data_IF_961701288379
#
_entry.id   IF_961701288379
#
_cell.length_a   1.000
_cell.length_b   1.000
_cell.length_c   1.000
_cell.angle_alpha   90.00
_cell.angle_beta   90.00
_cell.angle_gamma   90.00
#
_symmetry.space_group_name_H-M   'P 1'
#
loop_
_entity.id
_entity.type
_entity.pdbx_description
1 polymer ?
#
# COMPACT_ATOMS: atom_id res chain seq x y z
N UNK A 1 -8.59 -37.76 10.05
CA UNK A 1 -6.79 -38.05 10.01
C UNK A 1 -6.34 -36.89 11.07
N UNK A 2 -5.42 -37.21 11.18
CA UNK A 2 -3.95 -36.02 11.82
C UNK A 2 -3.87 -35.34 10.65
N UNK A 3 -4.03 -34.28 10.37
CA UNK A 3 -3.77 -33.28 9.51
C UNK A 3 -3.17 -31.64 9.92
N UNK A 4 -2.58 -31.21 9.29
CA UNK A 4 -2.06 -29.78 9.59
C UNK A 4 -3.56 -28.70 9.05
N UNK A 5 -3.68 -27.91 9.99
CA UNK A 5 -5.02 -27.12 9.89
C UNK A 5 -4.76 -26.06 10.51
N UNK A 6 -5.52 -24.74 9.99
CA UNK A 6 -5.81 -23.77 10.91
C UNK A 6 -6.56 -23.60 11.80
N UNK A 7 -5.48 -22.72 12.62
CA UNK A 7 -5.93 -22.25 14.17
C UNK A 7 -6.37 -20.86 14.49
N UNK A 8 -7.07 -20.60 14.79
CA UNK A 8 -7.18 -19.10 15.29
C UNK A 8 -7.57 -18.63 16.64
N UNK A 9 -6.84 -18.11 16.81
CA UNK A 9 -6.45 -17.59 18.38
C UNK A 9 -7.91 -16.29 18.76
N UNK A 10 -8.94 -16.85 19.50
CA UNK A 10 -10.14 -16.08 19.30
C UNK A 10 -9.87 -14.62 19.98
N UNK A 11 -8.67 -14.56 21.30
CA UNK A 11 -8.47 -13.78 21.95
C UNK A 11 -7.63 -12.40 21.49
N UNK A 12 -6.60 -12.94 20.53
CA UNK A 12 -6.24 -11.96 19.44
C UNK A 12 -6.64 -11.49 18.36
N UNK A 13 -8.19 -12.29 17.87
CA UNK A 13 -8.76 -12.03 16.45
C UNK A 13 -9.36 -11.08 16.78
N UNK A 14 -9.65 -9.84 16.49
CA UNK A 14 -10.68 -8.35 16.42
C UNK A 14 -11.51 -8.15 15.25
N UNK A 15 -12.01 -9.31 14.79
CA UNK A 15 -12.84 -9.56 13.84
C UNK A 15 -13.14 -9.09 12.55
N UNK A 16 -11.42 -8.37 12.07
CA UNK A 16 -12.07 -7.63 10.89
C UNK A 16 -12.18 -8.28 9.23
N UNK A 17 -12.62 -9.49 9.63
CA UNK A 17 -12.94 -9.90 8.45
C UNK A 17 -12.00 -10.59 7.34
N UNK A 18 -10.47 -10.07 7.33
CA UNK A 18 -9.99 -10.09 6.13
C UNK A 18 -9.15 -11.86 6.11
N UNK A 19 -9.08 -13.16 6.91
CA UNK A 19 -8.45 -13.85 6.52
C UNK A 19 -10.29 -14.68 6.13
N UNK A 20 -11.04 -14.28 6.27
CA UNK A 20 -12.74 -15.00 5.93
C UNK A 20 -12.78 -14.44 3.75
N UNK A 21 -12.17 -13.49 3.56
CA UNK A 21 -12.36 -13.09 2.73
C UNK A 21 -10.92 -13.40 1.72
N UNK A 22 -9.56 -13.84 2.17
CA UNK A 22 -8.82 -14.46 1.98
C UNK A 22 -8.97 -15.87 1.74
N UNK A 23 -9.98 -16.64 2.15
CA UNK A 23 -10.25 -18.15 2.04
C UNK A 23 -10.58 -18.17 0.67
N UNK A 24 -10.47 -18.61 -0.13
CA UNK A 24 -10.87 -19.25 -1.34
C UNK A 24 -11.91 -20.30 -1.01
N UNK A 25 -11.65 -21.18 -0.30
CA UNK A 25 -12.78 -22.79 0.05
C UNK A 25 -13.62 -21.92 0.48
N UNK A 26 -13.74 -20.98 1.30
CA UNK A 26 -15.16 -20.30 2.08
C UNK A 26 -15.20 -21.07 3.86
N UNK A 27 -13.86 -21.66 3.75
CA UNK A 27 -14.00 -22.58 5.03
C UNK A 27 -13.87 -21.89 6.72
N UNK A 28 -13.24 -19.94 6.65
CA UNK A 28 -13.71 -19.42 7.88
C UNK A 28 -14.82 -18.34 7.48
N UNK A 29 -15.46 -18.16 8.32
CA UNK A 29 -16.42 -17.35 8.74
C UNK A 29 -16.11 -16.32 9.99
N UNK A 30 -17.03 -15.17 10.01
CA UNK A 30 -17.15 -13.99 11.38
C UNK A 30 -18.48 -14.82 12.32
N UNK A 31 -18.10 -14.90 13.20
CA UNK A 31 -19.20 -15.60 14.35
C UNK A 31 -18.79 -14.63 15.53
N UNK A 32 -19.78 -13.97 15.93
CA UNK A 32 -19.76 -12.91 16.88
C UNK A 32 -18.86 -12.11 16.71
N UNK A 33 -18.40 -11.56 16.14
CA UNK A 33 -17.40 -10.39 15.87
C UNK A 33 -16.22 -11.24 16.06
N UNK A 34 -15.86 -12.41 15.65
CA UNK A 34 -14.42 -13.23 15.64
C UNK A 34 -14.61 -14.34 14.57
N UNK A 35 -13.21 -14.02 13.73
CA UNK A 35 -12.83 -15.41 13.11
C UNK A 35 -13.38 -16.53 13.78
N UNK A 36 -13.62 -17.76 12.92
CA UNK A 36 -13.85 -18.82 12.70
C UNK A 36 -13.50 -19.78 11.75
N UNK A 37 -12.93 -20.96 11.89
CA UNK A 37 -12.75 -22.16 10.88
C UNK A 37 -14.02 -23.04 10.95
N UNK A 38 -15.47 -22.68 10.15
CA UNK A 38 -16.84 -23.24 10.53
C UNK A 38 -16.85 -24.15 9.82
N UNK A 39 -16.18 -24.49 8.74
CA UNK A 39 -16.08 -25.48 7.81
C UNK A 39 -14.32 -26.79 7.55
N UNK A 40 -14.02 -27.15 8.86
CA UNK A 40 -13.00 -27.99 8.42
C UNK A 40 -12.44 -28.56 7.52
N UNK A 41 -13.35 -28.99 6.82
CA UNK A 41 -13.37 -29.98 5.45
C UNK A 41 -12.88 -29.16 4.42
N UNK A 42 -13.27 -27.75 4.43
CA UNK A 42 -13.21 -27.27 3.21
C UNK A 42 -11.92 -26.00 3.26
N UNK A 43 -10.80 -26.45 4.58
CA UNK A 43 -9.78 -25.73 5.18
C UNK A 43 -8.57 -26.62 4.33
N UNK A 44 -7.65 -26.84 2.97
CA UNK A 44 -6.82 -27.08 2.67
C UNK A 44 -5.85 -27.45 3.59
N UNK A 45 -5.45 -26.78 4.67
CA UNK A 45 -4.20 -26.44 5.59
C UNK A 45 -3.27 -25.39 4.34
N UNK A 46 -3.41 -24.82 3.45
CA UNK A 46 -2.59 -23.69 2.68
C UNK A 46 -1.67 -22.64 3.40
N UNK A 47 -2.98 -22.09 4.01
CA UNK A 47 -2.29 -20.76 5.04
C UNK A 47 -2.46 -19.30 4.73
N UNK A 48 -3.34 -19.59 2.96
CA UNK A 48 -3.52 -18.13 2.61
C UNK A 48 -4.39 -16.91 3.33
N UNK A 49 -4.85 -17.24 4.55
CA UNK A 49 -5.39 -16.42 5.57
C UNK A 49 -4.67 -15.62 6.44
N UNK A 50 -3.35 -16.68 6.20
CA UNK A 50 -2.00 -16.08 7.82
C UNK A 50 -1.70 -14.96 7.71
N UNK A 51 -1.15 -14.19 5.94
CA UNK A 51 -0.52 -13.30 5.62
C UNK A 51 -1.59 -12.12 5.65
N UNK A 52 -2.89 -12.14 6.10
CA UNK A 52 -4.00 -11.33 5.61
C UNK A 52 -4.50 -10.91 7.42
N UNK A 53 -3.91 -11.75 8.31
CA UNK A 53 -3.68 -10.89 9.54
C UNK A 53 -3.04 -10.38 10.62
N UNK A 54 -3.55 -9.20 10.63
CA UNK A 54 -3.27 -8.45 10.58
C UNK A 54 -2.86 -7.89 12.64
N UNK A 55 -3.25 -8.81 13.46
CA UNK A 55 -2.87 -9.03 14.56
C UNK A 55 -2.37 -10.47 14.86
N UNK A 56 -2.17 -11.25 13.97
CA UNK A 56 -1.58 -12.49 14.03
C UNK A 56 -2.02 -13.81 14.87
N UNK A 57 -3.08 -13.82 14.58
CA UNK A 57 -4.29 -14.53 15.89
C UNK A 57 -3.95 -15.91 14.84
N UNK A 58 -3.86 -16.02 13.33
CA UNK A 58 -3.84 -17.48 12.87
C UNK A 58 -2.69 -17.75 13.14
N UNK A 59 -2.57 -19.02 13.21
CA UNK A 59 -1.36 -20.17 13.02
C UNK A 59 -1.99 -21.51 11.95
N UNK A 60 -1.02 -22.56 12.16
CA UNK A 60 -0.77 -23.56 11.93
C UNK A 60 -1.16 -24.24 13.34
N UNK A 61 -1.89 -25.47 13.14
CA UNK A 61 -2.53 -26.93 14.00
C UNK A 61 -1.96 -28.27 13.40
N UNK A 62 -1.69 -29.14 14.21
CA UNK A 62 -1.34 -30.41 14.05
C UNK A 62 -2.74 -31.32 14.96
N UNK A 63 -3.98 -31.55 13.95
CA UNK A 63 -5.00 -31.96 15.16
C UNK A 63 -5.79 -33.28 14.63
N UNK A 64 -6.65 -33.90 14.94
CA UNK A 64 -7.66 -34.83 14.00
C UNK A 64 -8.71 -33.46 13.81
N UNK A 65 -8.83 -33.72 12.00
CA UNK A 65 -9.56 -33.03 11.62
C UNK A 65 -10.16 -34.05 10.36
N UNK A 66 -11.45 -33.59 9.61
CA UNK A 66 -12.06 -34.33 8.30
C UNK A 66 -10.44 -34.12 7.02
N UNK A 67 -10.81 -34.84 6.38
CA UNK A 67 -10.14 -34.79 5.02
C UNK A 67 -10.80 -33.33 4.14
N UNK A 68 -9.49 -33.09 3.06
CA UNK A 68 -10.57 -31.54 1.92
C UNK A 68 -11.03 -32.14 1.64
N UNK A 69 -11.87 -31.70 1.61
CA UNK A 69 -13.39 -32.02 0.30
C UNK A 69 -13.65 -31.20 -0.59
N UNK A 70 -12.63 -31.17 -1.82
CA UNK A 70 -13.04 -30.62 -3.40
C UNK A 70 -13.73 -30.22 -4.08
N UNK A 71 -14.69 -31.20 -3.88
CA UNK A 71 -15.30 -31.45 -4.59
C UNK A 71 -16.51 -30.92 -3.66
N UNK A 72 -16.90 -30.83 -2.33
CA UNK A 72 -17.93 -29.92 -2.04
C UNK A 72 -17.72 -28.48 -1.58
N UNK A 73 -16.61 -28.28 -1.74
CA UNK A 73 -16.01 -26.71 -2.37
C UNK A 73 -16.32 -25.95 -3.97
N UNK A 74 -16.43 -27.09 -4.25
CA UNK A 74 -16.79 -26.67 -6.01
C UNK A 74 -18.41 -26.56 -5.49
N UNK A 75 -18.94 -27.37 -5.28
CA UNK A 75 -20.68 -27.61 -4.88
C UNK A 75 -21.46 -26.39 -4.57
N UNK A 76 -20.17 -26.03 -3.52
CA UNK A 76 -20.91 -24.72 -2.66
C UNK A 76 -20.57 -23.20 -3.68
N UNK A 77 -19.27 -23.44 -4.00
CA UNK A 77 -19.18 -22.24 -5.06
C UNK A 77 -19.33 -22.29 -6.08
N UNK A 78 -20.35 -23.06 -6.78
CA UNK A 78 -20.97 -23.24 -7.83
C UNK A 78 -22.28 -22.65 -7.59
N UNK A 79 -23.13 -23.39 -6.40
CA UNK A 79 -24.29 -23.05 -6.09
C UNK A 79 -24.81 -21.48 -5.64
N UNK A 80 -23.11 -20.77 -4.83
CA UNK A 80 -23.51 -19.33 -4.70
C UNK A 80 -23.11 -18.73 -5.93
N UNK A 81 -22.48 -19.19 -6.83
CA UNK A 81 -22.54 -18.72 -8.43
C UNK A 81 -23.70 -18.32 -8.34
N UNK A 82 -24.10 -19.53 -8.81
CA UNK A 82 -25.93 -19.48 -9.18
C UNK A 82 -27.07 -18.79 -8.46
N UNK A 83 -26.51 -18.95 -7.48
CA UNK A 83 -27.66 -17.78 -6.66
C UNK A 83 -26.98 -16.24 -6.49
N UNK A 84 -25.97 -15.85 -6.31
CA UNK A 84 -25.54 -14.59 -6.53
C UNK A 84 -25.89 -14.14 -8.59
N UNK A 85 -25.42 -14.88 -9.40
CA UNK A 85 -26.03 -14.54 -10.53
C UNK A 85 -27.92 -14.18 -10.58
N UNK A 86 -28.58 -14.58 -9.96
CA UNK A 86 -30.01 -14.20 -10.19
C UNK A 86 -30.36 -12.93 -9.04
N UNK A 87 -29.65 -12.39 -8.53
CA UNK A 87 -29.72 -10.85 -7.93
C UNK A 87 -29.31 -10.14 -8.54
N UNK A 88 -29.58 -9.16 -8.36
CA UNK A 88 -28.58 -7.94 -8.22
C UNK A 88 -27.57 -7.49 -7.38
N UNK A 89 -26.84 -6.77 -7.44
CA UNK A 89 -25.89 -5.98 -6.31
C UNK A 89 -26.58 -5.18 -5.14
N UNK A 90 -27.79 -4.41 -5.85
CA UNK A 90 -28.71 -4.15 -4.93
C UNK A 90 -29.45 -5.11 -3.84
N UNK A 91 -29.58 -6.02 -4.57
CA UNK A 91 -30.11 -7.20 -3.55
C UNK A 91 -29.15 -7.90 -2.72
N UNK A 92 -28.33 -8.16 -3.31
CA UNK A 92 -26.90 -8.82 -2.21
C UNK A 92 -26.94 -7.24 -1.05
N UNK A 93 -26.70 -6.74 -0.93
CA UNK A 93 -26.57 -5.54 -0.31
C UNK A 93 -27.77 -5.39 0.94
N UNK A 94 -28.88 -6.18 0.47
CA UNK A 94 -29.53 -6.21 1.45
C UNK A 94 -30.10 -7.46 2.12
N UNK A 95 -29.35 -8.04 2.02
CA UNK A 95 -28.79 -9.45 2.73
C UNK A 95 -28.28 -9.13 4.12
N UNK A 96 -29.47 -9.58 4.90
CA UNK A 96 -29.40 -9.06 6.73
C UNK A 96 -28.03 -10.14 6.89
N UNK A 97 -27.75 -11.85 6.70
CA UNK A 97 -26.69 -12.22 7.07
C UNK A 97 -25.58 -11.80 6.49
N UNK A 98 -24.98 -10.96 7.15
CA UNK A 98 -23.10 -10.69 6.94
C UNK A 98 -22.34 -11.35 6.11
N UNK A 99 -22.41 -12.84 6.54
CA UNK A 99 -21.77 -13.85 5.60
C UNK A 99 -22.42 -13.98 4.68
N UNK A 100 -23.42 -14.62 4.42
CA UNK A 100 -23.92 -14.89 2.88
C UNK A 100 -24.47 -13.74 2.18
N UNK A 101 -24.28 -12.66 2.89
CA UNK A 101 -24.15 -11.16 2.35
C UNK A 101 -22.60 -11.37 1.55
N UNK A 102 -21.66 -11.48 1.95
CA UNK A 102 -20.28 -11.84 1.70
C UNK A 102 -20.21 -12.74 0.77
N UNK A 103 -20.58 -13.46 0.86
CA UNK A 103 -20.60 -14.75 0.30
C UNK A 103 -20.86 -14.88 -1.39
N UNK A 104 -22.11 -14.02 -1.73
CA UNK A 104 -22.93 -14.09 -2.60
C UNK A 104 -22.43 -12.78 -3.37
N UNK A 105 -21.77 -11.61 -2.57
CA UNK A 105 -20.76 -10.66 -3.47
C UNK A 105 -20.05 -10.98 -3.93
N UNK A 106 -18.91 -11.79 -3.46
CA UNK A 106 -17.72 -12.06 -3.67
C UNK A 106 -17.98 -13.51 -4.87
N UNK A 107 -19.14 -14.18 -4.89
CA UNK A 107 -19.16 -14.95 -6.41
C UNK A 107 -19.72 -14.03 -7.26
N UNK A 108 -20.70 -13.08 -7.04
CA UNK A 108 -21.30 -12.09 -8.46
C UNK A 108 -19.89 -11.09 -8.87
N UNK A 109 -18.72 -10.54 -7.78
CA UNK A 109 -17.70 -10.05 -8.79
C UNK A 109 -16.73 -10.97 -9.31
N UNK A 110 -16.27 -11.87 -9.00
CA UNK A 110 -15.88 -12.85 -9.38
C UNK A 110 -16.56 -13.50 -10.91
N UNK A 111 -17.84 -13.59 -11.73
CA UNK A 111 -18.72 -14.11 -12.30
C UNK A 111 -18.99 -13.02 -13.41
N UNK A 112 -19.20 -11.98 -13.09
CA UNK A 112 -19.65 -10.59 -13.77
C UNK A 112 -18.65 -9.74 -14.75
N UNK A 113 -17.55 -10.25 -14.78
CA UNK A 113 -15.78 -9.91 -15.10
C UNK A 113 -15.71 -8.70 -14.03
N UNK A 114 -16.41 -8.53 -12.69
CA UNK A 114 -15.95 -7.72 -11.95
C UNK A 114 -14.69 -7.16 -11.80
N UNK A 115 -13.86 -6.06 -12.80
CA UNK A 115 -12.67 -5.67 -12.61
C UNK A 115 -13.61 -4.69 -12.04
N UNK A 116 -12.86 -4.90 -10.50
CA UNK A 116 -12.71 -3.42 -9.17
C UNK A 116 -12.69 -2.64 -10.50
N UNK A 117 -13.47 -1.28 -10.72
CA UNK A 117 -13.12 -0.38 -11.08
C UNK A 117 -11.75 -0.10 -11.30
N UNK A 118 -10.94 -0.70 -12.70
CA UNK A 118 -9.60 -0.75 -12.28
C UNK A 118 -8.94 0.64 -12.69
N UNK A 119 -9.63 1.40 -12.29
CA UNK A 119 -8.38 2.17 -11.37
C UNK A 119 -8.06 1.59 -9.79
N UNK A 120 -6.87 0.97 -9.88
CA UNK A 120 -6.25 0.76 -8.90
C UNK A 120 -6.40 1.51 -7.53
N UNK A 121 -6.19 0.84 -6.38
CA UNK A 121 -6.22 2.06 -5.21
C UNK A 121 -5.83 3.48 -5.71
N UNK A 122 -6.76 4.54 -5.61
CA UNK A 122 -6.28 5.91 -6.07
C UNK A 122 -4.84 6.35 -5.57
N UNK A 123 -4.68 6.04 -4.17
CA UNK A 123 -3.00 5.87 -3.77
C UNK A 123 -2.10 5.31 -4.65
N UNK A 124 -2.00 4.45 -5.39
CA UNK A 124 -1.25 3.88 -6.13
C UNK A 124 -1.55 4.17 -7.77
N UNK A 125 -2.78 4.92 -8.14
CA UNK A 125 -2.95 5.21 -9.47
C UNK A 125 -1.82 6.35 -9.86
N UNK A 126 -0.61 6.08 -10.87
CA UNK A 126 0.45 7.01 -11.55
C UNK A 126 -0.47 7.93 -12.14
N UNK A 127 -0.15 9.54 -11.58
CA UNK A 127 -0.41 10.61 -12.44
C UNK A 127 0.18 11.87 -11.99
N UNK A 128 0.47 12.88 -13.07
CA UNK A 128 1.27 14.02 -13.16
C UNK A 128 0.05 15.05 -12.71
N UNK A 129 0.29 15.93 -11.66
CA UNK A 129 -0.71 16.53 -11.20
C UNK A 129 -0.28 18.07 -11.77
N UNK A 130 -1.74 18.45 -12.50
CA UNK A 130 -1.93 19.64 -13.06
C UNK A 130 -0.66 21.06 -12.57
N UNK A 131 0.12 21.19 -13.43
CA UNK A 131 1.12 22.74 -13.20
C UNK A 131 0.48 23.65 -12.64
N UNK A 132 0.29 24.15 -11.19
CA UNK A 132 -0.43 25.30 -11.09
C UNK A 132 0.98 26.46 -11.75
N UNK A 133 -0.58 27.51 -12.62
CA UNK A 133 0.62 28.59 -13.06
C UNK A 133 1.34 29.85 -11.90
N UNK A 134 2.49 29.73 -12.47
CA UNK A 134 2.78 30.73 -11.45
C UNK A 134 2.45 32.17 -10.75
N UNK A 135 1.77 32.58 -9.89
CA UNK A 135 1.26 33.14 -9.19
C UNK A 135 2.60 34.69 -9.81
N UNK A 136 2.45 35.68 -10.27
CA UNK A 136 3.13 36.58 -10.20
C UNK A 136 3.43 37.13 -8.87
N UNK A 137 4.81 38.17 -8.84
CA UNK A 137 5.70 38.01 -7.58
C UNK A 137 4.75 39.40 -7.39
N UNK A 138 3.69 40.37 -7.97
CA UNK A 138 3.11 41.41 -7.89
C UNK A 138 1.52 41.24 -6.59
N UNK A 139 1.46 39.60 -6.13
CA UNK A 139 0.89 39.39 -5.40
C UNK A 139 0.99 39.22 -4.19
N UNK A 140 2.19 39.43 -3.91
CA UNK A 140 2.60 38.92 -2.31
C UNK A 140 2.36 39.66 -1.29
N UNK A 141 1.46 40.70 -1.34
CA UNK A 141 1.32 41.90 -0.17
C UNK A 141 0.17 41.68 0.15
N UNK A 142 -0.44 40.23 0.63
CA UNK A 142 -1.47 40.34 1.72
C UNK A 142 -0.70 39.20 2.94
N UNK A 143 -0.91 39.41 4.37
CA UNK A 143 0.09 39.07 4.81
C UNK A 143 -0.80 37.58 5.48
N UNK A 144 -1.54 36.81 4.67
CA UNK A 144 -2.56 35.93 4.59
C UNK A 144 -2.35 34.88 3.56
N UNK A 145 -1.28 34.55 2.91
CA UNK A 145 -1.33 33.98 1.43
C UNK A 145 -1.48 32.50 1.87
N UNK A 146 -2.78 31.62 1.48
CA UNK A 146 -2.96 30.32 1.49
C UNK A 146 -2.05 29.45 1.19
N UNK A 147 -1.22 28.78 1.75
CA UNK A 147 0.02 27.85 1.01
C UNK A 147 -0.54 27.48 -0.37
N UNK A 148 0.56 27.21 -0.87
CA UNK A 148 -0.08 26.55 -2.55
C UNK A 148 0.79 25.25 -2.49
N UNK A 149 -0.39 24.05 -2.60
CA UNK A 149 0.60 22.64 -2.88
C UNK A 149 1.61 22.29 -3.84
N UNK A 150 3.01 22.08 -3.55
CA UNK A 150 4.34 21.88 -4.85
C UNK A 150 3.94 20.38 -5.03
N UNK A 151 3.07 19.33 -4.67
CA UNK A 151 3.24 18.23 -5.14
C UNK A 151 3.48 18.05 -6.95
N UNK A 152 4.00 17.70 -7.14
CA UNK A 152 4.13 17.54 -8.88
C UNK A 152 3.25 16.27 -9.43
N UNK A 153 3.34 15.02 -8.42
CA UNK A 153 2.78 13.91 -9.08
C UNK A 153 1.92 13.05 -8.15
N UNK A 154 1.24 11.66 -7.90
CA UNK A 154 1.28 10.98 -7.54
C UNK A 154 1.22 9.38 -8.04
N UNK A 155 1.69 8.77 -7.29
CA UNK A 155 1.96 8.36 -5.92
C UNK A 155 3.37 9.38 -5.55
N UNK A 156 3.69 9.08 -4.16
CA UNK A 156 4.81 10.10 -3.97
C UNK A 156 5.83 8.49 -2.90
N UNK A 157 4.91 8.05 -2.50
CA UNK A 157 5.78 7.13 -1.82
C UNK A 157 6.60 6.00 -2.36
N UNK A 158 8.21 5.89 -1.94
CA UNK A 158 9.03 5.16 -3.10
C UNK A 158 8.18 3.62 -3.03
N UNK A 159 7.63 3.46 -1.86
CA UNK A 159 7.19 2.10 -2.19
C UNK A 159 5.85 2.00 -3.61
N UNK A 160 5.09 2.95 -3.61
CA UNK A 160 4.04 2.47 -4.28
C UNK A 160 4.35 3.48 -6.10
N UNK A 161 5.16 4.24 -5.86
CA UNK A 161 5.67 5.24 -7.35
C UNK A 161 6.10 3.91 -8.23
N UNK A 162 5.80 3.73 -9.84
CA UNK A 162 6.14 3.28 -10.71
C UNK A 162 7.76 3.63 -10.63
N UNK A 163 8.71 2.50 -11.00
CA UNK A 163 9.61 2.75 -11.29
C UNK A 163 10.42 3.78 -12.72
N UNK A 164 9.26 3.54 -13.70
CA UNK A 164 9.13 3.64 -15.10
C UNK A 164 7.58 4.58 -14.97
N UNK A 165 7.92 5.95 -15.09
CA UNK A 165 6.92 7.15 -15.20
C UNK A 165 7.43 8.09 -16.10
N UNK A 166 6.27 9.21 -16.32
CA UNK A 166 6.95 10.16 -17.45
C UNK A 166 6.91 11.27 -16.53
N UNK A 167 6.65 11.45 -15.82
CA UNK A 167 6.96 12.70 -14.79
C UNK A 167 8.44 12.87 -14.54
N UNK A 168 9.30 11.46 -14.56
CA UNK A 168 10.57 11.26 -14.25
C UNK A 168 11.40 11.74 -15.51
N UNK A 169 10.72 12.13 -16.48
CA UNK A 169 11.62 12.63 -17.56
C UNK A 169 12.37 14.35 -17.54
N UNK A 170 13.59 14.49 -17.64
CA UNK A 170 14.23 15.78 -17.54
C UNK A 170 14.08 15.85 -15.77
N UNK A 171 13.66 15.32 -15.01
CA UNK A 171 13.34 15.50 -13.78
C UNK A 171 14.25 15.97 -12.81
N UNK A 172 13.92 16.89 -11.83
CA UNK A 172 14.82 17.35 -10.22
C UNK A 172 14.21 16.46 -9.29
N UNK A 173 15.19 15.22 -8.87
CA UNK A 173 14.51 14.30 -7.80
C UNK A 173 14.79 15.00 -6.47
N UNK A 174 13.72 15.21 -5.70
CA UNK A 174 13.44 14.74 -4.39
C UNK A 174 13.34 13.80 -3.47
N UNK A 175 13.93 13.33 -2.67
CA UNK A 175 14.02 12.00 -1.91
C UNK A 175 14.14 12.61 -0.70
N UNK A 176 13.26 12.40 0.29
CA UNK A 176 12.60 13.24 1.43
C UNK A 176 12.01 11.91 3.00
N UNK A 177 12.92 12.06 3.75
CA UNK A 177 11.75 11.10 4.97
C UNK A 177 10.80 11.74 5.30
N UNK A 178 10.07 11.32 5.01
CA UNK A 178 8.17 10.72 5.79
C UNK A 178 7.69 12.31 6.59
N UNK A 179 8.81 12.17 7.63
CA UNK A 179 8.72 12.92 9.20
C UNK A 179 9.66 14.40 8.91
N UNK A 180 10.01 14.77 7.54
CA UNK A 180 10.67 15.87 6.93
C UNK A 180 9.48 16.73 6.81
N UNK A 181 8.60 16.25 6.18
CA UNK A 181 7.48 17.37 5.44
C UNK A 181 6.41 17.80 7.14
N UNK A 182 6.21 17.12 7.80
CA UNK A 182 5.93 17.54 9.48
C UNK A 182 6.72 18.67 10.15
N UNK A 183 8.17 18.29 10.10
CA UNK A 183 9.26 19.01 11.20
C UNK A 183 9.73 20.20 10.38
N UNK A 184 9.59 20.20 9.22
CA UNK A 184 9.97 21.56 8.38
C UNK A 184 8.89 22.29 7.71
N UNK A 185 8.31 22.93 8.03
CA UNK A 185 7.26 24.06 7.86
C UNK A 185 6.98 24.41 6.23
N UNK A 186 7.87 24.73 5.33
CA UNK A 186 8.32 24.92 4.54
C UNK A 186 8.54 24.00 3.04
N UNK A 187 8.25 22.84 3.67
CA UNK A 187 8.74 22.00 2.37
C UNK A 187 8.21 21.67 1.17
N UNK A 188 6.68 22.14 1.30
CA UNK A 188 6.66 22.29 -0.30
C UNK A 188 7.36 23.41 -1.12
N UNK A 189 7.48 24.66 -0.40
CA UNK A 189 7.85 25.83 -1.38
C UNK A 189 9.73 25.70 -1.73
N UNK A 190 10.13 25.29 -0.45
CA UNK A 190 11.64 24.74 -0.37
C UNK A 190 12.45 23.96 -1.47
N UNK A 191 11.58 22.98 -0.79
CA UNK A 191 12.03 21.23 -1.43
C UNK A 191 10.94 20.93 -2.54
N UNK A 192 9.81 20.83 -2.58
CA UNK A 192 9.08 20.20 -3.26
C UNK A 192 8.91 20.92 -4.94
N UNK A 193 8.88 22.33 -4.83
CA UNK A 193 8.16 22.96 -5.82
C UNK A 193 9.42 23.09 -6.73
N UNK A 194 8.77 22.52 -8.43
CA UNK A 194 9.43 22.22 -10.04
C UNK A 194 10.13 20.80 -9.75
N UNK A 195 10.16 19.81 -8.30
CA UNK A 195 10.93 18.56 -8.10
C UNK A 195 10.22 17.66 -8.15
N UNK A 196 10.18 16.33 -8.42
CA UNK A 196 9.56 14.94 -8.69
C UNK A 196 10.03 14.89 -7.31
N UNK A 197 8.86 14.69 -6.38
CA UNK A 197 9.05 14.49 -5.07
C UNK A 197 8.78 12.48 -4.15
N UNK A 198 9.99 12.46 -4.08
CA UNK A 198 9.99 10.36 -3.24
C UNK A 198 9.95 10.64 -1.91
N UNK A 199 8.86 10.07 -1.03
CA UNK A 199 9.46 10.14 0.17
C UNK A 199 9.46 8.73 0.51
N UNK A 200 9.53 8.18 1.66
CA UNK A 200 9.74 7.32 2.90
C UNK A 200 10.80 7.05 4.12
N UNK A 201 10.42 6.20 5.18
CA UNK A 201 11.15 6.23 6.29
C UNK A 201 11.66 4.46 6.22
N UNK A 202 12.78 4.59 5.72
CA UNK A 202 13.30 2.40 5.98
C UNK A 202 13.11 2.12 7.11
N UNK A 203 12.77 2.84 8.49
CA UNK A 203 12.26 2.08 9.67
C UNK A 203 11.19 1.81 9.78
N UNK A 204 10.04 2.66 9.22
CA UNK A 204 8.77 2.00 9.10
C UNK A 204 8.27 1.39 8.06
N UNK A 205 8.84 1.15 7.15
CA UNK A 205 8.92 0.63 6.22
C UNK A 205 9.49 -0.96 6.10
N UNK A 206 10.24 -0.87 6.82
CA UNK A 206 11.32 -2.09 7.41
C UNK A 206 12.26 -2.87 5.70
N UNK A 207 12.69 -1.82 5.20
CA UNK A 207 13.01 -2.06 3.70
C UNK A 207 14.30 -0.99 3.45
N UNK A 208 15.47 -1.53 2.75
CA UNK A 208 16.25 -1.47 2.10
C UNK A 208 15.52 -0.32 0.45
N UNK A 209 15.57 0.66 0.43
CA UNK A 209 15.46 1.39 -1.22
C UNK A 209 16.33 1.63 -2.12
N UNK A 210 17.24 0.96 -1.98
CA UNK A 210 18.61 1.21 -3.00
C UNK A 210 18.31 0.51 -3.86
N UNK A 211 17.47 -0.72 -4.36
CA UNK A 211 17.33 -1.34 -5.55
C UNK A 211 16.39 -0.66 -6.40
N UNK A 212 15.49 -0.36 -5.92
CA UNK A 212 14.18 0.40 -6.30
C UNK A 212 14.46 2.46 -6.69
N UNK A 213 15.21 2.52 -6.24
CA UNK A 213 15.67 3.91 -6.44
C UNK A 213 16.86 3.88 -7.57
N UNK A 214 17.71 2.37 -7.79
CA UNK A 214 18.46 2.51 -8.61
C UNK A 214 17.69 2.12 -10.01
N UNK A 215 16.78 1.51 -10.00
CA UNK A 215 15.95 1.82 -11.46
C UNK A 215 15.31 2.56 -11.87
N UNK A 216 14.61 3.40 -10.84
CA UNK A 216 14.08 5.17 -11.06
C UNK A 216 15.23 6.05 -11.62
N UNK A 217 16.67 5.67 -10.93
CA UNK A 217 17.75 6.38 -11.56
C UNK A 217 18.15 6.19 -12.69
N UNK A 218 18.06 4.79 -12.89
CA UNK A 218 19.04 4.07 -13.71
C UNK A 218 18.24 4.46 -15.42
N UNK A 219 16.75 3.78 -15.16
CA UNK A 219 15.63 3.94 -16.31
C UNK A 219 15.43 5.39 -16.73
N UNK A 220 15.25 6.64 -15.80
CA UNK A 220 14.77 7.81 -16.28
C UNK A 220 15.66 8.43 -16.03
N UNK A 221 15.74 10.17 -17.34
CA UNK A 221 15.92 11.13 -17.46
C UNK A 221 16.00 12.02 -15.79
N UNK A 222 16.85 11.88 -14.71
CA UNK A 222 17.41 12.65 -13.78
C UNK A 222 18.36 13.45 -13.88
N UNK A 223 18.14 15.09 -13.57
CA UNK A 223 18.87 16.33 -13.67
C UNK A 223 19.57 16.06 -12.33
N UNK A 224 19.10 16.24 -11.18
CA UNK A 224 20.09 16.50 -10.11
C UNK A 224 19.06 15.78 -9.14
N UNK A 225 19.87 15.11 -7.66
CA UNK A 225 18.81 14.75 -6.48
C UNK A 225 19.65 15.35 -5.29
N UNK A 226 18.04 16.09 -4.43
CA UNK A 226 18.00 16.63 -3.72
C UNK A 226 17.73 15.06 -2.24
N UNK A 227 18.89 15.01 -1.66
CA UNK A 227 18.44 14.19 -0.53
C UNK A 227 17.83 15.39 1.24
N UNK A 228 16.63 15.05 1.42
CA UNK A 228 16.25 15.88 2.65
C UNK A 228 15.77 14.87 3.70
N UNK A 229 16.69 14.57 4.62
CA UNK A 229 16.36 13.52 5.89
C UNK A 229 16.47 14.39 7.20
N UNK A 230 16.36 13.76 8.43
CA UNK A 230 15.95 14.11 9.48
C UNK A 230 17.61 13.61 10.87
N UNK A 231 18.03 14.35 11.53
CA UNK A 231 19.15 14.67 12.24
C UNK A 231 19.25 13.01 13.07
N UNK A 232 18.13 12.36 13.48
CA UNK A 232 17.80 11.29 13.83
C UNK A 232 18.74 10.13 13.11
N UNK A 233 19.37 9.12 13.38
CA UNK A 233 19.99 8.25 12.59
C UNK A 233 19.25 7.26 11.46
N UNK A 234 18.25 7.05 12.28
CA UNK A 234 16.95 6.22 11.10
C UNK A 234 17.13 6.90 9.79
N UNK A 235 17.23 8.12 9.90
CA UNK A 235 17.22 8.83 8.38
C UNK A 235 18.51 8.06 7.81
N UNK A 236 19.26 8.01 8.17
CA UNK A 236 20.87 7.48 7.76
C UNK A 236 20.50 6.48 6.65
N UNK A 237 19.77 5.67 6.50
CA UNK A 237 18.97 4.61 5.69
C UNK A 237 18.51 4.86 4.35
N UNK A 238 18.08 6.00 4.29
CA UNK A 238 17.42 7.04 3.26
C UNK A 238 18.69 7.35 2.68
N UNK A 239 19.51 8.31 3.01
CA UNK A 239 20.76 8.50 2.71
C UNK A 239 21.85 7.40 2.20
N UNK A 240 21.88 6.62 2.78
CA UNK A 240 22.55 5.92 2.16
C UNK A 240 21.97 4.81 0.88
N UNK A 241 20.80 4.58 1.03
CA UNK A 241 19.85 3.89 -0.19
C UNK A 241 20.40 4.65 -1.21
N UNK A 242 20.19 6.48 -1.09
CA UNK A 242 20.12 6.95 -2.38
C UNK A 242 21.21 6.88 -3.06
N UNK A 243 22.55 6.81 -2.40
CA UNK A 243 24.04 7.23 -2.63
C UNK A 243 24.33 5.88 -3.13
N UNK A 244 23.83 4.42 -2.59
CA UNK A 244 24.19 3.20 -3.32
C UNK A 244 23.29 3.63 -4.63
N UNK A 245 22.29 3.73 -4.80
CA UNK A 245 21.38 3.62 -6.30
C UNK A 245 22.14 4.93 -7.23
N UNK A 246 22.40 5.98 -6.54
CA UNK A 246 23.32 6.90 -7.91
C UNK A 246 24.76 6.03 -8.26
N UNK A 247 25.55 5.71 -7.44
CA UNK A 247 26.59 4.87 -7.57
C UNK A 247 26.01 3.40 -8.73
N UNK A 248 25.28 3.39 -8.51
CA UNK A 248 24.85 1.66 -8.87
C UNK A 248 24.18 2.09 -10.33
N UNK A 249 23.71 3.10 -10.71
CA UNK A 249 22.80 3.71 -11.87
C UNK A 249 23.49 3.97 -12.96
N UNK A 250 24.84 4.10 -13.06
CA UNK A 250 26.09 4.23 -14.07
C UNK A 250 26.01 5.50 -14.26
N UNK A 251 25.38 6.63 -13.62
CA UNK A 251 25.05 7.98 -14.21
C UNK A 251 25.84 8.87 -13.60
N UNK A 252 26.11 9.75 -14.02
CA UNK A 252 26.81 11.19 -13.23
C UNK A 252 25.66 12.29 -13.15
N UNK A 253 25.16 12.18 -11.90
CA UNK A 253 24.05 13.11 -11.57
C UNK A 253 24.32 13.58 -10.19
N UNK A 254 24.44 14.98 -10.34
CA UNK A 254 25.04 15.91 -9.07
C UNK A 254 23.95 15.89 -7.83
N UNK A 255 23.78 15.54 -6.39
CA UNK A 255 23.42 15.09 -5.81
C UNK A 255 23.85 16.12 -4.48
N UNK A 256 22.98 16.50 -3.36
CA UNK A 256 22.92 17.14 -2.68
C UNK A 256 22.35 16.77 -0.71
N UNK A 257 22.32 16.65 0.38
CA UNK A 257 21.88 16.15 1.68
C UNK A 257 21.50 17.32 2.30
N UNK A 258 20.08 17.51 2.90
CA UNK A 258 20.09 18.26 3.48
C UNK A 258 19.30 17.85 4.53
N UNK A 259 20.06 18.00 6.03
CA UNK A 259 19.26 17.59 7.34
C UNK A 259 18.31 18.45 8.05
N UNK A 260 17.55 17.94 8.32
CA UNK A 260 16.46 18.63 9.41
C UNK A 260 16.59 18.25 10.87
N UNK A 261 16.97 19.65 11.81
CA UNK A 261 16.82 19.09 13.25
C UNK A 261 14.90 18.37 13.61
N UNK A 262 14.99 17.99 14.66
CA UNK A 262 14.02 17.30 15.70
C UNK A 262 12.93 18.59 15.55
N UNK A 263 13.45 19.82 15.66
CA UNK A 263 12.97 20.98 16.17
C UNK A 263 12.69 21.88 14.28
N UNK A 264 12.73 21.07 13.28
CA UNK A 264 12.41 21.83 12.53
C UNK A 264 13.40 23.05 11.57
N UNK A 265 14.66 22.87 12.00
CA UNK A 265 15.61 23.43 11.69
C UNK A 265 16.89 23.09 10.66
N UNK A 266 17.13 23.79 9.57
CA UNK A 266 18.14 23.15 8.61
C UNK A 266 19.50 23.10 9.09
N UNK A 267 20.29 21.90 9.90
CA UNK A 267 21.86 21.98 9.79
C UNK A 267 22.46 22.03 8.71
N UNK A 268 23.65 22.73 8.96
CA UNK A 268 24.93 23.08 8.44
C UNK A 268 25.65 21.48 8.06
#
# INVERSE_FOLDING_TARGET
MIRKIIHIDEEKCNGCGLCATACHEGAIDIVDGKAKLVRENFCDGFGDCLPNCPTGAITFEEREAPEYDDAAVKRTQEEAKNEAMKMTVEEIMQVEDENERRKLMMAKMKEEGGSMPHGGCPGSRSMQLAARAEESPAAQMEAYAKPIPRLAQWPCQIKLVPTEAPFFDGAKLLIAADCTAYAYANMHEEFMRGRVTLIGCPKLDDIDYSEKLTEIIKNNDIREVTIVRMEVPCCGGLEMATKNALQASGKFIPWRVVTISRDGKILD
#
